data_IF_554619939315
#
_entry.id   IF_554619939315
#
_cell.length_a   1.000
_cell.length_b   1.000
_cell.length_c   1.000
_cell.angle_alpha   90.00
_cell.angle_beta   90.00
_cell.angle_gamma   90.00
#
_symmetry.space_group_name_H-M   'P 1'
#
loop_
_entity.id
_entity.type
_entity.pdbx_description
1 polymer ?
#
# COMPACT_ATOMS: atom_id res chain seq x y z
N UNK A 1 -11.62 -0.65 -0.71
CA UNK A 1 -9.86 -0.92 -1.03
C UNK A 1 -9.76 0.03 -2.29
N UNK A 2 -9.94 1.33 -2.37
CA UNK A 2 -10.21 2.18 -3.95
C UNK A 2 -9.45 2.90 -4.25
N UNK A 3 -7.78 2.86 -3.46
CA UNK A 3 -7.02 4.01 -3.32
C UNK A 3 -5.59 3.14 -4.34
N UNK A 4 -5.81 1.45 -4.54
CA UNK A 4 -4.50 0.95 -4.70
C UNK A 4 -4.42 0.64 -6.32
N UNK A 5 -5.62 0.61 -7.03
CA UNK A 5 -5.92 0.27 -8.13
C UNK A 5 -5.45 1.21 -8.95
N UNK A 6 -5.63 2.69 -8.71
CA UNK A 6 -5.30 4.12 -9.50
C UNK A 6 -3.73 3.86 -9.41
N UNK A 7 -3.39 3.68 -7.94
CA UNK A 7 -1.95 3.75 -8.06
C UNK A 7 -1.15 2.52 -8.94
N UNK A 8 -1.80 1.43 -9.05
CA UNK A 8 -1.41 0.50 -9.93
C UNK A 8 -1.45 0.66 -11.35
N UNK A 9 -2.54 0.85 -11.85
CA UNK A 9 -2.55 1.30 -13.66
C UNK A 9 -1.43 2.21 -13.74
N UNK A 10 -1.29 3.83 -12.61
CA UNK A 10 -0.35 4.70 -13.16
C UNK A 10 1.10 3.69 -13.30
N UNK A 11 1.02 2.77 -12.64
CA UNK A 11 2.32 2.13 -12.61
C UNK A 11 2.73 1.10 -13.98
N UNK A 12 1.51 0.33 -14.19
CA UNK A 12 1.48 -0.97 -15.19
C UNK A 12 1.25 0.61 -16.13
N UNK A 13 1.21 1.53 -16.63
CA UNK A 13 1.07 2.48 -17.71
C UNK A 13 2.46 3.00 -17.84
N UNK A 14 3.33 2.91 -17.04
CA UNK A 14 4.65 3.87 -16.59
C UNK A 14 4.48 5.28 -16.83
N UNK A 15 3.54 5.93 -16.06
CA UNK A 15 2.86 7.03 -16.01
C UNK A 15 3.22 7.80 -14.18
N UNK A 16 3.78 6.73 -13.44
CA UNK A 16 3.93 6.81 -12.07
C UNK A 16 4.36 7.46 -11.46
N UNK A 17 4.56 8.39 -10.63
CA UNK A 17 5.57 9.43 -10.65
C UNK A 17 6.16 8.53 -9.43
N UNK A 18 7.37 9.17 -8.91
CA UNK A 18 8.39 8.50 -7.51
C UNK A 18 7.20 8.32 -6.79
N UNK A 19 6.60 9.63 -5.66
CA UNK A 19 5.83 9.87 -5.11
C UNK A 19 4.41 8.69 -5.43
N UNK A 20 3.90 8.67 -6.55
CA UNK A 20 2.49 6.79 -6.25
C UNK A 20 3.55 5.95 -6.29
N UNK A 21 4.47 5.66 -6.98
CA UNK A 21 5.28 4.40 -6.99
C UNK A 21 5.85 3.93 -5.02
N UNK A 22 6.52 5.01 -4.45
CA UNK A 22 6.28 4.94 -3.12
C UNK A 22 5.66 4.67 -2.39
N UNK A 23 4.60 5.34 -2.43
CA UNK A 23 3.24 5.15 -2.46
C UNK A 23 2.20 3.62 -2.07
N UNK A 24 2.43 3.29 -3.18
CA UNK A 24 2.26 1.66 -4.17
C UNK A 24 2.97 0.47 -3.26
N UNK A 25 4.33 1.48 -2.81
CA UNK A 25 5.06 0.32 -2.40
C UNK A 25 4.75 0.18 -0.77
N UNK A 26 4.66 0.96 -0.15
CA UNK A 26 4.32 1.81 1.34
C UNK A 26 2.69 0.58 1.77
N UNK A 27 1.69 0.87 0.38
CA UNK A 27 0.35 0.01 1.09
C UNK A 27 0.67 -1.21 0.43
N UNK A 28 1.71 -1.97 -0.62
CA UNK A 28 1.26 -3.27 -0.86
C UNK A 28 2.25 -4.12 0.36
N UNK A 29 3.08 -3.34 1.08
CA UNK A 29 4.05 -4.14 2.51
C UNK A 29 3.16 -3.82 3.24
N UNK A 30 2.19 -2.96 3.30
CA UNK A 30 1.28 -2.59 4.68
C UNK A 30 0.66 -3.92 4.33
N UNK A 31 -0.63 -4.33 3.15
CA UNK A 31 -1.52 -5.47 3.19
C UNK A 31 -0.76 -6.53 3.75
N UNK A 32 0.84 -6.82 2.87
CA UNK A 32 1.40 -8.28 3.67
C UNK A 32 1.38 -8.31 5.27
N UNK A 33 1.70 -7.07 5.49
CA UNK A 33 2.45 -7.26 6.99
C UNK A 33 0.75 -7.59 7.80
N UNK A 34 -0.75 -6.63 7.49
CA UNK A 34 -2.00 -7.06 8.02
C UNK A 34 -2.15 -8.14 7.73
N UNK A 35 -1.64 -9.30 6.55
CA UNK A 35 -2.43 -10.59 6.20
C UNK A 35 -1.55 -11.78 7.09
N UNK A 36 -0.08 -11.23 7.70
CA UNK A 36 0.96 -11.70 8.63
C UNK A 36 0.65 -11.76 10.03
N UNK A 37 -0.18 -10.94 10.37
CA UNK A 37 -0.87 -10.61 12.13
C UNK A 37 -0.63 -12.09 12.72
N UNK A 38 -0.97 -12.43 13.65
CA UNK A 38 -0.77 -12.95 15.13
C UNK A 38 -2.56 -12.62 15.17
N UNK A 39 -3.50 -13.26 14.85
CA UNK A 39 -4.81 -13.14 15.42
C UNK A 39 -5.31 -13.45 16.63
N UNK A 40 -4.30 -13.52 17.46
CA UNK A 40 -4.26 -14.68 19.13
C UNK A 40 -3.72 -13.44 19.84
N UNK A 41 -2.86 -12.62 19.09
CA UNK A 41 -1.95 -11.72 19.81
C UNK A 41 -1.51 -10.60 19.10
N UNK A 42 -2.37 -9.55 18.67
CA UNK A 42 -2.28 -8.93 17.15
C UNK A 42 -1.42 -7.69 17.43
N UNK A 43 -0.21 -7.41 16.60
CA UNK A 43 0.42 -6.32 16.61
C UNK A 43 0.33 -5.61 15.32
N UNK A 44 -0.83 -4.73 15.29
CA UNK A 44 -1.28 -4.23 14.18
C UNK A 44 -0.57 -3.34 13.48
N UNK A 45 -0.05 -3.65 12.09
CA UNK A 45 1.27 -2.20 11.60
C UNK A 45 0.44 -1.42 11.34
N UNK A 46 0.92 0.31 11.09
CA UNK A 46 0.74 1.50 10.87
C UNK A 46 0.06 1.64 9.39
N UNK A 47 -1.00 2.54 9.10
CA UNK A 47 -1.58 2.53 8.17
C UNK A 47 -0.90 3.79 7.27
N UNK A 48 -0.35 3.27 5.88
CA UNK A 48 0.56 4.20 5.75
C UNK A 48 -0.24 5.84 5.09
N UNK A 49 0.22 6.61 5.12
CA UNK A 49 -0.50 8.12 4.96
C UNK A 49 -1.28 8.11 3.46
N UNK A 50 -2.55 8.38 3.34
CA UNK A 50 -2.59 9.11 2.06
C UNK A 50 -2.15 10.40 1.35
N UNK A 51 -0.88 10.95 1.19
CA UNK A 51 -0.52 11.87 0.79
C UNK A 51 -1.00 11.33 -0.78
N UNK A 52 -2.41 12.08 -1.16
CA UNK A 52 -2.65 12.32 -2.62
C UNK A 52 -2.71 14.27 -2.45
#
# INVERSE_FOLDING_TARGET
>A
SEKIAPLQDAVDLDEATNKEKASLLAWRKYRVQVNRVDTLKPVWPEKPASSL
#
